data_IF_846122028099
#
_entry.id   IF_846122028099
#
_cell.length_a   1.000
_cell.length_b   1.000
_cell.length_c   1.000
_cell.angle_alpha   90.00
_cell.angle_beta   90.00
_cell.angle_gamma   90.00
#
_symmetry.space_group_name_H-M   'P 1'
#
loop_
_entity.id
_entity.type
_entity.pdbx_description
1 polymer ?
#
# COMPACT_ATOMS: atom_id res chain seq x y z
N UNK A 1 51.09 -2.62 0.17
CA UNK A 1 50.46 -1.57 -0.65
C UNK A 1 49.37 -0.65 -0.22
N UNK A 2 49.05 0.64 1.12
CA UNK A 2 48.35 0.67 1.06
C UNK A 2 47.48 1.75 0.68
N UNK A 3 46.59 1.70 0.06
CA UNK A 3 46.03 3.38 0.06
C UNK A 3 44.89 3.79 0.68
N UNK A 4 45.12 5.27 1.21
CA UNK A 4 44.52 5.84 2.08
C UNK A 4 43.80 6.74 1.23
N UNK A 5 42.06 6.34 1.72
CA UNK A 5 41.44 7.30 0.86
C UNK A 5 41.09 8.69 1.86
N UNK A 6 41.60 10.11 1.34
CA UNK A 6 41.37 11.16 1.43
C UNK A 6 39.86 11.91 1.61
N UNK A 7 39.34 11.77 3.07
CA UNK A 7 37.97 12.43 3.01
C UNK A 7 37.74 13.92 3.03
N UNK A 8 37.45 14.68 1.77
CA UNK A 8 36.88 15.72 1.30
C UNK A 8 36.04 16.10 2.27
N UNK A 9 36.02 17.08 3.70
CA UNK A 9 35.29 17.72 4.14
C UNK A 9 34.34 18.52 2.72
N UNK A 10 32.79 18.36 3.19
CA UNK A 10 31.85 19.55 2.07
C UNK A 10 31.05 20.40 3.33
N UNK A 11 31.31 21.54 3.04
CA UNK A 11 30.47 22.16 4.24
C UNK A 11 29.10 22.43 4.32
N UNK A 12 28.52 22.30 5.59
CA UNK A 12 26.89 22.59 5.43
C UNK A 12 26.73 24.32 5.31
N UNK A 13 26.20 24.58 4.02
CA UNK A 13 25.27 25.76 3.83
C UNK A 13 24.27 25.52 5.05
N UNK A 14 24.21 26.70 5.87
CA UNK A 14 23.10 26.94 6.25
C UNK A 14 21.96 27.52 5.95
N UNK A 15 20.67 26.90 5.17
CA UNK A 15 19.60 27.44 4.47
C UNK A 15 18.90 27.97 5.51
N UNK A 16 19.35 29.22 5.64
CA UNK A 16 18.06 30.19 6.40
C UNK A 16 16.56 29.56 6.22
N UNK A 17 15.80 29.23 6.79
CA UNK A 17 14.47 29.47 6.95
C UNK A 17 13.89 31.24 6.85
N UNK A 18 13.35 31.20 5.82
CA UNK A 18 12.20 32.62 5.56
C UNK A 18 11.00 32.05 5.78
N UNK A 19 9.99 31.68 6.76
CA UNK A 19 8.85 31.95 7.34
C UNK A 19 8.24 33.06 6.68
N UNK A 20 7.83 33.02 6.00
CA UNK A 20 6.46 34.10 5.19
C UNK A 20 5.02 33.60 5.58
N UNK A 21 4.29 34.02 6.65
CA UNK A 21 2.55 33.98 5.90
C UNK A 21 2.14 34.78 5.78
N UNK A 22 1.42 34.73 4.22
CA UNK A 22 1.19 35.06 2.87
C UNK A 22 -0.15 34.35 2.80
N UNK A 23 -1.53 34.85 3.28
CA UNK A 23 -3.38 34.85 3.22
C UNK A 23 -3.53 33.76 2.02
N UNK A 24 -4.36 33.18 2.93
CA UNK A 24 -5.45 32.76 1.53
C UNK A 24 -6.54 33.98 1.04
N UNK A 25 -5.85 34.22 -0.24
CA UNK A 25 -6.57 34.38 -0.96
C UNK A 25 -7.10 33.35 -1.77
N UNK A 26 -8.94 33.65 -1.66
CA UNK A 26 -9.73 33.05 -2.11
C UNK A 26 -10.07 33.90 -3.81
N UNK A 27 -9.46 32.96 -4.84
CA UNK A 27 -9.73 33.44 -6.22
C UNK A 27 -10.44 32.81 -6.80
N UNK A 28 -11.99 33.16 -6.09
CA UNK A 28 -13.25 32.85 -6.97
C UNK A 28 -13.05 33.20 -8.35
N UNK A 29 -12.80 32.13 -9.50
CA UNK A 29 -13.04 32.30 -11.38
C UNK A 29 -12.17 31.84 -11.86
N UNK A 30 -12.07 30.60 -12.40
CA UNK A 30 -12.55 30.64 -13.82
C UNK A 30 -13.15 28.77 -14.21
N UNK A 31 -14.35 29.22 -14.65
CA UNK A 31 -14.70 28.04 -15.53
C UNK A 31 -14.17 27.60 -16.50
N UNK A 32 -13.39 26.61 -16.43
CA UNK A 32 -12.95 25.92 -17.18
C UNK A 32 -13.62 24.90 -17.71
N UNK A 33 -14.47 24.31 -18.71
CA UNK A 33 -15.55 23.43 -19.42
C UNK A 33 -14.14 21.76 -18.63
N UNK A 34 -14.49 21.34 -17.56
CA UNK A 34 -14.07 19.58 -17.76
C UNK A 34 -15.49 18.74 -17.34
N UNK A 35 -15.24 18.05 -18.43
CA UNK A 35 -16.62 17.37 -18.82
C UNK A 35 -17.21 16.33 -17.87
N UNK A 36 -18.24 15.83 -17.51
CA UNK A 36 -19.23 15.28 -17.11
C UNK A 36 -18.70 13.89 -17.03
N UNK A 37 -18.08 13.32 -15.49
CA UNK A 37 -17.60 12.38 -14.90
C UNK A 37 -17.51 12.20 -13.66
N UNK A 38 -18.66 13.01 -12.98
CA UNK A 38 -19.10 12.82 -11.89
C UNK A 38 -20.71 12.47 -11.63
N UNK A 39 -20.70 11.33 -11.15
CA UNK A 39 -21.87 10.47 -11.33
C UNK A 39 -22.49 9.24 -11.68
N UNK A 40 -21.97 8.48 -10.49
CA UNK A 40 -23.05 7.41 -10.35
C UNK A 40 -21.96 6.54 -9.19
N UNK A 41 -21.05 7.00 -8.60
CA UNK A 41 -20.54 6.20 -7.16
C UNK A 41 -20.74 6.95 -5.91
N UNK A 42 -22.27 6.81 -5.50
CA UNK A 42 -23.04 7.53 -4.20
C UNK A 42 -22.68 5.76 -3.47
N UNK A 43 -21.67 5.13 -3.42
CA UNK A 43 -21.99 3.94 -1.98
C UNK A 43 -22.00 4.41 -0.62
N UNK A 44 -22.83 3.54 0.10
CA UNK A 44 -23.32 3.72 1.00
C UNK A 44 -22.20 4.36 2.41
N UNK A 45 -20.81 4.74 2.10
CA UNK A 45 -19.60 5.58 2.63
C UNK A 45 -19.87 7.25 2.22
N UNK A 46 -20.60 7.47 1.28
CA UNK A 46 -21.16 8.73 0.53
C UNK A 46 -21.88 9.51 1.75
N UNK A 47 -23.12 8.53 2.06
CA UNK A 47 -23.85 8.96 2.95
C UNK A 47 -23.34 9.29 4.37
N UNK A 48 -22.69 7.83 4.59
CA UNK A 48 -22.14 8.37 6.22
C UNK A 48 -21.34 8.88 6.39
N UNK A 49 -20.31 9.82 5.10
CA UNK A 49 -19.38 10.76 5.23
C UNK A 49 -20.82 12.17 5.04
N UNK A 50 -21.52 12.34 4.60
CA UNK A 50 -22.17 13.84 4.57
C UNK A 50 -23.21 13.80 5.71
N UNK A 51 -23.29 12.71 6.09
CA UNK A 51 -23.99 12.85 7.64
C UNK A 51 -23.25 13.09 8.80
N UNK A 52 -22.16 12.84 8.63
CA UNK A 52 -20.85 13.21 9.70
C UNK A 52 -20.71 14.88 9.16
N UNK A 53 -20.20 15.27 8.27
CA UNK A 53 -20.23 17.09 7.73
C UNK A 53 -21.68 17.39 8.39
N UNK A 54 -22.24 16.74 8.12
CA UNK A 54 -23.56 17.61 8.57
C UNK A 54 -23.71 17.85 10.67
N UNK A 55 -23.41 16.96 10.72
CA UNK A 55 -23.17 16.58 12.04
C UNK A 55 -21.93 17.55 12.92
N UNK A 56 -21.02 18.01 11.90
CA UNK A 56 -20.05 18.28 12.30
C UNK A 56 -20.33 20.35 11.94
N UNK A 57 -21.31 20.47 11.34
CA UNK A 57 -21.28 21.45 10.83
C UNK A 57 -20.25 22.07 9.66
N UNK A 58 -20.09 21.55 9.01
CA UNK A 58 -19.26 21.66 7.80
C UNK A 58 -20.33 21.73 6.49
N UNK A 59 -20.14 22.98 6.41
CA UNK A 59 -21.21 23.51 4.80
C UNK A 59 -20.39 23.42 3.85
N UNK A 60 -21.59 23.08 2.62
CA UNK A 60 -21.32 22.78 1.16
C UNK A 60 -19.65 23.02 0.57
N UNK A 61 -19.73 24.49 1.07
CA UNK A 61 -18.19 25.02 0.04
C UNK A 61 -17.05 24.20 1.13
N UNK A 62 -17.10 24.00 2.08
CA UNK A 62 -15.89 23.67 2.55
C UNK A 62 -15.78 22.37 2.28
N UNK A 63 -16.71 21.37 2.50
CA UNK A 63 -16.75 19.72 1.94
C UNK A 63 -16.15 19.53 0.46
N UNK A 64 -17.03 20.36 -0.57
CA UNK A 64 -16.67 20.79 -1.88
C UNK A 64 -15.11 20.92 -1.97
N UNK A 65 -14.11 22.06 -0.72
CA UNK A 65 -12.59 22.49 -0.78
C UNK A 65 -12.17 20.82 -0.21
N UNK A 66 -12.77 20.18 0.86
CA UNK A 66 -11.90 18.79 1.39
C UNK A 66 -11.78 18.39 0.24
N UNK A 67 -13.08 17.59 -0.77
CA UNK A 67 -13.17 16.72 -1.87
C UNK A 67 -11.90 17.21 -2.85
N UNK A 68 -11.65 18.30 -3.64
CA UNK A 68 -10.65 18.29 -4.11
C UNK A 68 -9.37 18.92 -3.97
N UNK A 69 -8.85 18.96 -2.18
CA UNK A 69 -7.47 19.36 -1.78
C UNK A 69 -7.71 17.15 -1.88
N UNK A 70 -8.66 16.63 -1.24
CA UNK A 70 -8.57 14.63 -1.14
C UNK A 70 -8.04 13.64 -2.68
N UNK A 71 -8.45 14.96 -3.82
CA UNK A 71 -8.34 14.39 -5.10
C UNK A 71 -7.19 15.24 -5.45
N UNK A 72 -6.46 16.44 -5.66
CA UNK A 72 -5.40 17.02 -5.60
C UNK A 72 -3.92 16.43 -4.75
N UNK A 73 -4.52 15.85 -3.67
CA UNK A 73 -3.47 15.01 -2.86
C UNK A 73 -2.97 13.74 -3.83
N UNK A 74 -4.23 12.91 -3.70
CA UNK A 74 -4.15 11.90 -4.13
C UNK A 74 -3.47 11.41 -5.42
N UNK A 75 -3.89 12.51 -6.71
CA UNK A 75 -2.85 12.39 -8.24
C UNK A 75 -1.37 13.23 -7.61
N UNK A 76 -1.27 13.78 -6.86
CA UNK A 76 0.16 13.86 -6.35
C UNK A 76 0.94 13.26 -6.10
N UNK A 77 0.34 12.10 -5.36
CA UNK A 77 1.02 11.02 -4.72
C UNK A 77 1.48 10.27 -5.32
N UNK A 78 0.48 10.17 -6.88
CA UNK A 78 0.36 8.91 -7.83
C UNK A 78 1.74 9.79 -8.60
N UNK A 79 1.59 10.91 -8.65
CA UNK A 79 3.01 11.87 -9.39
C UNK A 79 4.09 10.89 -9.16
N UNK A 80 4.29 11.43 -8.00
CA UNK A 80 5.70 10.96 -6.73
C UNK A 80 6.10 9.97 -7.02
N UNK A 81 4.94 8.84 -7.22
CA UNK A 81 5.03 7.63 -7.35
C UNK A 81 5.81 7.24 -8.56
N UNK A 82 5.05 7.91 -9.70
CA UNK A 82 5.54 7.25 -10.97
C UNK A 82 6.68 8.13 -11.62
N UNK A 83 7.44 9.37 -10.84
CA UNK A 83 8.45 9.74 -11.44
C UNK A 83 9.31 8.77 -10.18
N UNK A 84 9.18 8.52 -9.14
CA UNK A 84 10.64 7.84 -8.30
C UNK A 84 10.57 6.32 -9.38
N UNK A 85 9.40 5.52 -10.08
CA UNK A 85 9.90 4.37 -10.74
C UNK A 85 10.68 4.83 -12.20
N UNK A 86 10.41 5.56 -12.65
CA UNK A 86 10.69 6.36 -14.44
C UNK A 86 12.42 6.23 -13.70
N UNK A 87 12.41 7.49 -12.32
CA UNK A 87 14.23 7.66 -12.18
C UNK A 87 15.01 6.07 -11.80
N UNK A 88 14.14 5.23 -10.99
CA UNK A 88 15.00 3.95 -10.60
C UNK A 88 14.87 2.99 -12.00
N UNK A 89 14.04 3.59 -13.16
CA UNK A 89 14.08 2.40 -14.17
C UNK A 89 15.38 3.17 -15.19
N UNK A 90 15.60 4.59 -14.60
CA UNK A 90 16.92 5.39 -14.96
C UNK A 90 18.06 5.00 -15.08
N UNK A 91 18.54 4.78 -13.55
CA UNK A 91 19.42 4.77 -12.60
C UNK A 91 19.79 3.01 -13.12
N UNK A 92 19.02 2.31 -12.45
CA UNK A 92 19.23 0.50 -12.63
C UNK A 92 19.12 -0.02 -14.05
N UNK A 93 18.55 0.66 -15.13
CA UNK A 93 18.08 -0.14 -16.02
C UNK A 93 17.02 -1.55 -16.40
N UNK A 94 17.02 -2.26 -17.16
CA UNK A 94 16.22 -3.05 -17.01
C UNK A 94 16.79 -4.55 -15.93
N UNK A 95 17.61 -4.61 -16.41
CA UNK A 95 18.93 -5.87 -15.71
C UNK A 95 18.69 -5.47 -14.51
N UNK A 96 19.07 -4.29 -13.81
CA UNK A 96 19.18 -3.50 -12.21
C UNK A 96 17.93 -4.03 -11.39
N UNK A 97 16.71 -3.25 -12.25
CA UNK A 97 15.60 -3.41 -11.99
C UNK A 97 15.24 -5.17 -11.26
N UNK A 98 15.17 -5.92 -12.18
CA UNK A 98 15.19 -7.39 -12.39
C UNK A 98 15.99 -7.77 -11.23
N UNK A 99 17.26 -7.61 -11.08
CA UNK A 99 18.10 -7.91 -10.18
C UNK A 99 17.32 -7.69 -8.70
N UNK A 100 17.02 -6.56 -8.49
CA UNK A 100 17.02 -5.95 -7.25
C UNK A 100 15.39 -6.42 -6.98
N UNK A 101 14.49 -6.98 -7.96
CA UNK A 101 13.45 -7.55 -7.40
C UNK A 101 14.34 -9.13 -7.42
N UNK A 102 14.86 -9.89 -7.90
CA UNK A 102 15.48 -11.41 -7.61
C UNK A 102 15.39 -11.20 -6.24
N UNK A 103 16.50 -10.35 -5.58
CA UNK A 103 17.33 -10.38 -4.31
C UNK A 103 15.94 -9.84 -3.12
N UNK A 104 14.91 -9.13 -3.55
CA UNK A 104 14.00 -8.96 -3.02
C UNK A 104 13.41 -10.08 -2.65
N UNK A 105 13.00 -11.17 -3.28
CA UNK A 105 12.07 -12.53 -3.40
C UNK A 105 13.20 -13.26 -2.59
N UNK A 106 14.14 -13.26 -3.33
CA UNK A 106 15.53 -14.47 -2.04
C UNK A 106 15.42 -13.41 -0.67
N UNK A 107 15.55 -13.15 0.09
CA UNK A 107 15.35 -12.13 1.06
C UNK A 107 13.89 -12.37 1.64
N UNK A 108 12.82 -12.61 0.71
CA UNK A 108 11.66 -13.36 1.46
C UNK A 108 11.27 -14.36 1.93
N UNK A 109 11.94 -14.93 0.80
CA UNK A 109 12.09 -16.75 1.29
C UNK A 109 13.25 -17.33 2.32
N UNK A 110 13.83 -16.49 2.43
CA UNK A 110 15.08 -16.56 3.06
C UNK A 110 14.40 -16.49 4.73
N UNK A 111 13.35 -15.03 5.13
CA UNK A 111 12.84 -15.07 6.29
C UNK A 111 12.24 -15.71 6.95
N UNK A 112 11.11 -16.35 5.19
CA UNK A 112 10.00 -17.62 5.54
C UNK A 112 10.77 -19.21 6.13
N UNK A 113 11.71 -19.07 5.47
CA UNK A 113 12.62 -20.37 5.99
C UNK A 113 13.08 -20.13 7.57
N UNK A 114 13.61 -19.00 7.74
CA UNK A 114 13.41 -18.94 9.51
C UNK A 114 12.16 -18.81 10.08
N UNK A 115 11.07 -18.44 9.71
CA UNK A 115 10.24 -18.63 10.70
C UNK A 115 9.66 -20.02 10.73
N UNK A 116 9.98 -20.70 9.39
CA UNK A 116 9.29 -22.16 9.57
C UNK A 116 10.24 -22.80 11.01
N UNK A 117 11.62 -22.83 10.35
CA UNK A 117 12.90 -23.16 11.20
C UNK A 117 12.45 -22.88 12.62
N UNK A 118 11.85 -21.76 12.95
CA UNK A 118 11.59 -21.45 14.62
C UNK A 118 10.24 -21.87 15.13
N UNK A 119 8.84 -22.18 14.11
CA UNK A 119 7.78 -23.09 14.58
C UNK A 119 8.29 -24.26 14.55
N UNK A 120 9.91 -24.71 13.72
CA UNK A 120 9.83 -26.43 14.27
C UNK A 120 9.16 -26.88 13.04
N UNK A 121 8.36 -26.39 12.02
CA UNK A 121 7.62 -27.04 11.37
C UNK A 121 8.34 -28.27 10.78
N UNK A 122 7.46 -29.54 10.64
CA UNK A 122 8.01 -30.75 10.00
C UNK A 122 7.89 -30.40 8.49
N UNK A 123 8.61 -31.65 7.89
CA UNK A 123 8.94 -31.55 6.76
C UNK A 123 8.12 -31.57 5.61
N UNK A 124 7.04 -32.47 6.07
CA UNK A 124 5.54 -32.63 5.34
C UNK A 124 4.73 -31.21 5.76
N UNK A 125 5.14 -30.48 6.50
CA UNK A 125 4.02 -29.35 6.54
C UNK A 125 4.48 -27.82 6.07
N UNK A 126 5.97 -28.52 5.83
CA UNK A 126 6.60 -26.81 4.75
C UNK A 126 6.24 -27.38 3.78
N UNK A 127 6.69 -28.71 3.04
CA UNK A 127 5.60 -29.10 1.58
C UNK A 127 4.03 -28.19 1.74
N UNK A 128 3.15 -28.51 2.45
CA UNK A 128 1.73 -27.95 2.55
C UNK A 128 1.75 -26.58 2.43
N UNK A 129 2.83 -26.30 3.55
CA UNK A 129 2.96 -24.55 3.56
C UNK A 129 3.43 -23.79 1.82
N UNK A 130 4.17 -24.76 1.63
CA UNK A 130 4.96 -23.88 -0.08
C UNK A 130 4.26 -24.58 -1.16
N UNK A 131 3.44 -25.57 -1.15
CA UNK A 131 2.21 -25.88 -2.03
C UNK A 131 0.63 -24.66 -2.19
N UNK A 132 0.45 -24.29 -0.57
CA UNK A 132 -0.08 -23.22 -0.57
C UNK A 132 -0.03 -22.24 -1.23
N UNK A 133 1.33 -21.54 -0.83
CA UNK A 133 1.81 -20.03 -1.29
C UNK A 133 1.65 -20.57 -2.69
N UNK A 134 2.36 -21.31 -3.30
CA UNK A 134 2.46 -21.33 -4.94
C UNK A 134 0.93 -21.32 -5.55
N UNK A 135 0.21 -22.39 -5.46
CA UNK A 135 -1.19 -22.18 -5.16
C UNK A 135 -2.17 -20.86 -4.92
N UNK A 136 -1.38 -20.08 -4.58
CA UNK A 136 -1.86 -18.90 -3.89
C UNK A 136 -1.63 -17.66 -4.67
N UNK A 137 -0.17 -17.71 -5.43
CA UNK A 137 0.07 -17.07 -6.21
C UNK A 137 -0.31 -17.16 -8.02
N UNK A 138 -0.24 -18.88 -8.42
CA UNK A 138 -0.92 -19.02 -9.62
C UNK A 138 -2.50 -18.56 -9.47
N UNK A 139 -3.29 -18.76 -8.46
CA UNK A 139 -4.79 -18.55 -8.62
C UNK A 139 -4.75 -16.97 -8.47
N UNK A 140 -3.60 -16.15 -8.23
CA UNK A 140 -3.54 -14.46 -7.92
C UNK A 140 -3.42 -14.33 -9.44
N UNK A 141 -2.64 -14.94 -10.26
CA UNK A 141 -2.29 -14.49 -11.75
C UNK A 141 -3.13 -14.54 -12.29
N UNK A 142 -4.00 -15.99 -12.34
CA UNK A 142 -5.18 -16.37 -12.89
C UNK A 142 -6.36 -15.10 -12.97
N UNK A 143 -6.65 -14.69 -11.91
CA UNK A 143 -7.43 -13.72 -11.54
C UNK A 143 -7.52 -12.36 -12.10
N UNK A 144 -6.10 -12.12 -12.21
CA UNK A 144 -5.51 -10.60 -12.44
C UNK A 144 -5.79 -10.93 -14.34
N UNK A 145 -5.70 -11.86 -14.94
CA UNK A 145 -5.82 -11.78 -16.01
C UNK A 145 -7.23 -12.29 -16.46
N UNK A 146 -8.13 -12.55 -15.80
CA UNK A 146 -9.30 -12.95 -15.95
C UNK A 146 -10.15 -11.49 -16.10
N UNK A 147 -11.18 -11.54 -16.87
CA UNK A 147 -12.09 -9.97 -17.28
C UNK A 147 -13.23 -11.37 -15.69
N UNK A 148 -13.65 -9.49 -15.44
CA UNK A 148 -15.60 -10.04 -15.00
C UNK A 148 -16.35 -9.11 -15.46
N UNK A 149 -17.24 -9.76 -15.02
CA UNK A 149 -18.58 -9.43 -15.72
C UNK A 149 -19.03 -7.98 -14.46
N UNK A 150 -18.70 -8.07 -13.82
CA UNK A 150 -19.28 -7.05 -13.06
C UNK A 150 -17.80 -7.05 -11.53
N UNK A 151 -17.45 -5.94 -11.04
CA UNK A 151 -17.01 -5.37 -9.46
C UNK A 151 -17.15 -6.33 -8.62
N UNK A 152 -18.76 -7.09 -8.43
CA UNK A 152 -18.81 -7.78 -7.26
C UNK A 152 -18.52 -9.33 -7.55
N UNK A 153 -18.41 -9.51 -8.78
CA UNK A 153 -17.75 -10.85 -9.34
C UNK A 153 -16.48 -11.00 -8.76
N UNK A 154 -15.55 -9.98 -9.76
CA UNK A 154 -14.43 -10.13 -8.90
C UNK A 154 -13.92 -9.60 -7.57
N UNK A 155 -14.63 -9.19 -6.99
CA UNK A 155 -14.51 -8.65 -5.73
C UNK A 155 -14.77 -10.16 -4.61
N UNK A 156 -15.88 -11.39 -4.76
CA UNK A 156 -16.44 -12.43 -4.50
C UNK A 156 -15.11 -13.79 -5.05
N UNK A 157 -14.63 -13.39 -6.16
CA UNK A 157 -13.50 -14.30 -6.72
C UNK A 157 -12.01 -14.14 -5.64
N UNK A 158 -11.92 -12.70 -5.19
CA UNK A 158 -10.79 -12.65 -4.77
C UNK A 158 -10.87 -12.73 -3.31
N UNK A 159 -12.15 -12.73 -2.50
CA UNK A 159 -12.37 -13.23 -1.32
C UNK A 159 -12.70 -14.82 -1.55
N UNK A 160 -13.46 -15.24 -2.34
CA UNK A 160 -12.57 -16.89 -1.87
C UNK A 160 -11.86 -17.55 -2.15
N UNK A 161 -10.93 -16.82 -2.95
CA UNK A 161 -9.42 -16.92 -2.87
C UNK A 161 -9.03 -16.85 -1.80
N UNK A 162 -8.75 -15.77 -0.49
CA UNK A 162 -8.51 -15.79 0.50
C UNK A 162 -9.14 -16.90 1.53
N UNK A 163 -10.50 -17.18 1.84
CA UNK A 163 -10.85 -18.04 2.42
C UNK A 163 -10.36 -18.92 2.41
N UNK A 164 -10.47 -19.57 0.72
CA UNK A 164 -9.68 -21.50 0.62
C UNK A 164 -8.43 -21.21 1.14
N UNK A 165 -7.68 -19.94 0.80
CA UNK A 165 -5.87 -20.03 1.61
C UNK A 165 -6.10 -20.43 2.57
N UNK A 166 -7.03 -19.43 3.36
CA UNK A 166 -6.62 -19.54 4.70
C UNK A 166 -7.09 -20.61 5.48
N UNK A 167 -7.78 -21.09 4.81
CA UNK A 167 -8.65 -22.34 5.35
C UNK A 167 -7.01 -23.37 5.10
N UNK A 168 -6.33 -23.50 3.79
CA UNK A 168 -5.73 -24.56 3.98
C UNK A 168 -4.65 -23.93 5.03
N UNK A 169 -4.27 -22.59 4.92
CA UNK A 169 -3.09 -22.33 6.34
C UNK A 169 -3.52 -23.01 7.91
N UNK A 170 -4.28 -22.09 7.89
CA UNK A 170 -4.65 -23.14 9.48
C UNK A 170 -4.89 -24.68 10.10
N UNK A 171 -4.67 -25.12 8.53
CA UNK A 171 -4.23 -26.90 8.92
C UNK A 171 -3.21 -27.40 9.33
N UNK A 172 -2.46 -26.38 8.95
CA UNK A 172 -0.65 -26.25 9.18
C UNK A 172 -0.10 -25.34 10.54
N UNK A 173 -0.74 -23.78 10.12
CA UNK A 173 -0.14 -22.92 11.27
C UNK A 173 -1.19 -22.20 12.03
N UNK A 174 -0.92 -22.14 13.19
CA UNK A 174 -2.08 -21.15 14.06
C UNK A 174 -2.36 -19.67 13.55
N UNK A 175 -2.99 -19.25 14.05
CA UNK A 175 -3.73 -17.84 13.57
C UNK A 175 -2.64 -16.33 13.65
N UNK A 176 -1.68 -16.76 14.75
CA UNK A 176 -0.40 -15.73 14.83
C UNK A 176 0.23 -15.99 14.08
N UNK A 177 0.69 -17.27 13.68
CA UNK A 177 1.84 -17.77 12.93
C UNK A 177 1.20 -17.36 11.50
N UNK A 178 -0.14 -17.70 11.39
CA UNK A 178 -0.50 -16.76 9.59
C UNK A 178 -0.55 -15.41 9.47
N UNK A 179 -0.66 -14.72 10.83
CA UNK A 179 -0.47 -13.20 11.00
C UNK A 179 0.98 -12.77 10.59
N UNK A 180 1.91 -13.69 11.54
CA UNK A 180 3.36 -12.93 11.18
C UNK A 180 3.99 -13.62 9.90
N UNK A 181 3.40 -14.63 9.25
CA UNK A 181 3.82 -14.73 8.11
C UNK A 181 3.63 -13.88 6.86
N UNK A 182 2.07 -13.30 7.15
CA UNK A 182 2.15 -12.55 6.30
C UNK A 182 2.68 -10.99 6.97
N UNK A 183 2.91 -10.27 7.77
CA UNK A 183 3.61 -9.41 7.90
C UNK A 183 5.09 -9.75 7.38
N UNK A 184 5.43 -10.76 7.73
CA UNK A 184 7.25 -11.00 6.72
C UNK A 184 6.93 -11.07 5.11
N UNK A 185 5.91 -11.48 5.01
CA UNK A 185 5.65 -11.46 3.01
C UNK A 185 4.87 -10.22 2.36
N UNK A 186 4.67 -9.48 3.43
CA UNK A 186 4.02 -7.41 2.88
C UNK A 186 4.15 -6.65 4.28
N UNK A 187 5.86 -6.61 4.64
CA UNK A 187 5.91 -5.14 5.28
C UNK A 187 5.22 -4.43 4.52
N UNK A 188 4.79 -3.71 5.78
CA UNK A 188 4.09 -2.13 5.17
C UNK A 188 2.39 -2.22 4.83
N UNK A 189 2.01 -3.79 4.45
CA UNK A 189 0.36 -3.60 4.16
C UNK A 189 -0.68 -3.45 5.41
N UNK A 190 -0.03 -3.71 6.27
CA UNK A 190 -0.61 -3.90 7.44
C UNK A 190 -0.36 -2.22 8.46
N UNK A 191 -0.92 -1.64 8.08
CA UNK A 191 -1.16 -0.12 8.69
C UNK A 191 -2.43 0.57 8.59
N UNK A 192 -3.26 0.86 9.36
CA UNK A 192 -4.43 1.86 9.81
C UNK A 192 -5.68 1.08 10.39
N UNK A 193 -5.35 0.55 11.58
CA UNK A 193 -5.79 0.69 12.47
C UNK A 193 -5.82 -0.26 13.52
N UNK A 194 -5.18 0.62 14.90
CA UNK A 194 -5.26 -0.67 16.20
C UNK A 194 -5.24 0.51 17.55
N UNK A 195 -5.62 1.57 17.67
CA UNK A 195 -5.72 2.18 18.67
C UNK A 195 -6.09 1.66 19.73
N UNK A 196 -5.39 1.10 20.65
CA UNK A 196 -6.29 0.47 22.11
C UNK A 196 -5.55 1.31 22.89
N UNK A 197 -6.99 2.15 23.10
CA UNK A 197 -6.84 3.27 24.70
C UNK A 197 -7.57 2.21 25.56
N UNK A 198 -6.56 1.82 26.52
CA UNK A 198 -7.10 1.15 27.29
C UNK A 198 -7.49 2.18 28.32
N UNK A 199 -9.06 2.48 28.76
CA UNK A 199 -9.28 3.37 29.55
C UNK A 199 -9.49 2.23 30.99
N UNK A 200 -8.39 2.69 31.77
CA UNK A 200 -8.58 2.18 33.49
C UNK A 200 -9.26 2.83 34.25
N UNK A 201 -10.37 3.14 34.50
CA UNK A 201 -10.90 3.08 35.81
C UNK A 201 -11.19 2.06 36.87
#
# INVERSE_FOLDING_TARGET
MTTSFTRKALIPTILTAVLLPVSMGALAGEKAAMEDHASNHAGPHHEQRDELFDRAGIDDATREALHQAEISHHDAIKQVNTDYREQRQQILGEDGMAALKQAGDELREERVTALMDEWQLSDDDRAKLQQTREGFHDSVQALRARDFESREARRQAWDELRTSTHAALVEVLSEEQIKELRHTMMPGRDGGHHGHHSHRA
#
